data_IF_319521696438
#
_entry.id   IF_319521696438
#
_cell.length_a   1.000
_cell.length_b   1.000
_cell.length_c   1.000
_cell.angle_alpha   90.00
_cell.angle_beta   90.00
_cell.angle_gamma   90.00
#
_symmetry.space_group_name_H-M   'P 1'
#
loop_
_entity.id
_entity.type
_entity.pdbx_description
1 polymer ?
#
# COMPACT_ATOMS: atom_id res chain seq x y z
N UNK A 1 -43.72 33.60 -31.14
CA UNK A 1 -42.87 34.82 -30.82
C UNK A 1 -41.65 33.97 -31.33
N UNK A 2 -41.26 34.42 -32.93
CA UNK A 2 -39.75 33.44 -32.75
C UNK A 2 -38.39 33.88 -32.50
N UNK A 3 -37.82 33.91 -31.43
CA UNK A 3 -37.04 34.38 -30.52
C UNK A 3 -35.56 34.35 -31.92
N UNK A 4 -34.81 34.75 -32.58
CA UNK A 4 -34.01 34.90 -33.32
C UNK A 4 -32.37 35.12 -32.64
N UNK A 5 -31.88 34.11 -32.53
CA UNK A 5 -30.80 33.57 -31.72
C UNK A 5 -29.43 34.81 -31.85
N UNK A 6 -29.51 35.54 -30.81
CA UNK A 6 -28.52 37.03 -31.20
C UNK A 6 -26.90 36.42 -30.91
N UNK A 7 -25.98 36.34 -31.40
CA UNK A 7 -24.70 36.03 -31.22
C UNK A 7 -23.95 36.95 -30.39
N UNK A 8 -22.55 36.56 -29.72
CA UNK A 8 -22.35 37.10 -28.79
C UNK A 8 -21.81 38.40 -30.01
N UNK A 9 -21.04 38.07 -30.75
CA UNK A 9 -20.60 39.44 -31.49
C UNK A 9 -21.41 40.96 -32.03
N UNK A 10 -22.98 40.41 -31.78
CA UNK A 10 -24.02 41.48 -32.29
C UNK A 10 -23.67 41.85 -30.69
N UNK A 11 -23.74 41.83 -30.11
CA UNK A 11 -23.67 42.44 -28.64
C UNK A 11 -22.79 43.29 -28.56
N UNK A 12 -21.46 42.75 -28.94
CA UNK A 12 -19.71 43.82 -29.07
C UNK A 12 -20.50 44.86 -29.86
N UNK A 13 -20.61 45.38 -30.85
CA UNK A 13 -20.74 46.53 -31.82
C UNK A 13 -21.44 47.15 -31.12
N UNK A 14 -22.53 47.16 -29.99
CA UNK A 14 -23.34 48.28 -29.48
C UNK A 14 -22.33 48.23 -28.44
N UNK A 15 -21.44 47.78 -27.21
CA UNK A 15 -20.69 47.79 -26.46
C UNK A 15 -19.72 48.84 -26.66
N UNK A 16 -18.78 48.70 -27.89
CA UNK A 16 -17.79 49.55 -28.24
C UNK A 16 -18.56 51.03 -29.09
N UNK A 17 -19.32 51.04 -29.40
CA UNK A 17 -19.69 52.39 -29.69
C UNK A 17 -20.46 53.12 -28.56
N UNK A 18 -20.45 52.33 -26.86
CA UNK A 18 -20.83 53.00 -26.10
C UNK A 18 -21.98 54.19 -26.28
N UNK A 19 -22.87 54.37 -27.00
CA UNK A 19 -23.76 54.87 -27.26
C UNK A 19 -25.62 54.84 -26.81
N UNK A 20 -25.31 53.48 -26.46
CA UNK A 20 -26.72 53.20 -26.20
C UNK A 20 -26.82 52.14 -24.56
N UNK A 21 -27.82 52.64 -23.87
CA UNK A 21 -27.97 51.83 -23.09
C UNK A 21 -28.46 50.88 -22.93
N UNK A 22 -28.40 49.48 -22.30
CA UNK A 22 -28.93 48.19 -21.82
C UNK A 22 -30.03 47.99 -22.25
N UNK A 23 -31.31 49.26 -22.06
CA UNK A 23 -32.85 49.37 -21.89
C UNK A 23 -32.93 49.51 -23.86
N UNK A 24 -32.07 50.18 -24.77
CA UNK A 24 -31.89 50.26 -25.62
C UNK A 24 -31.61 49.67 -26.22
N UNK A 25 -30.78 49.06 -26.38
CA UNK A 25 -30.00 47.45 -26.85
C UNK A 25 -31.14 46.35 -26.70
N UNK A 26 -31.63 46.09 -25.61
CA UNK A 26 -32.80 45.33 -25.59
C UNK A 26 -33.80 45.27 -26.94
N UNK A 27 -34.11 46.24 -26.31
CA UNK A 27 -35.60 46.41 -27.47
C UNK A 27 -35.29 46.71 -29.40
N UNK A 28 -33.91 47.12 -29.19
CA UNK A 28 -33.48 47.15 -30.31
C UNK A 28 -33.07 45.33 -31.11
N UNK A 29 -32.11 44.69 -30.54
CA UNK A 29 -31.92 43.64 -30.56
C UNK A 29 -33.27 42.56 -30.51
N UNK A 30 -34.22 42.61 -29.90
CA UNK A 30 -35.60 41.92 -29.44
C UNK A 30 -35.26 41.02 -28.53
N UNK A 31 -34.14 41.34 -27.39
CA UNK A 31 -34.19 40.37 -26.53
C UNK A 31 -34.19 41.04 -25.35
N UNK A 32 -34.04 40.19 -24.00
CA UNK A 32 -34.40 40.27 -22.45
C UNK A 32 -32.69 41.43 -21.98
N UNK A 33 -33.32 42.77 -21.20
CA UNK A 33 -32.22 43.30 -20.77
C UNK A 33 -31.56 42.72 -19.80
N UNK A 34 -31.71 41.73 -18.76
CA UNK A 34 -30.99 40.93 -18.41
C UNK A 34 -30.04 39.95 -19.39
N UNK A 35 -30.36 40.29 -20.21
CA UNK A 35 -29.21 38.78 -20.96
C UNK A 35 -28.36 39.87 -21.41
N UNK A 36 -28.42 41.05 -21.73
CA UNK A 36 -27.72 42.60 -22.42
C UNK A 36 -26.76 42.67 -21.13
N UNK A 37 -27.25 42.79 -20.02
CA UNK A 37 -26.29 42.80 -19.09
C UNK A 37 -25.30 41.95 -18.47
N UNK A 38 -26.11 40.64 -18.88
CA UNK A 38 -25.33 39.71 -18.37
C UNK A 38 -24.08 39.56 -19.38
N UNK A 39 -24.61 39.78 -20.98
CA UNK A 39 -23.51 39.79 -21.97
C UNK A 39 -22.23 40.91 -21.85
N UNK A 40 -22.81 41.89 -21.55
CA UNK A 40 -21.67 43.08 -21.23
C UNK A 40 -20.85 42.97 -20.15
N UNK A 41 -21.46 42.12 -18.66
CA UNK A 41 -20.23 42.04 -18.05
C UNK A 41 -19.47 41.07 -18.16
N UNK A 42 -19.67 40.17 -19.12
CA UNK A 42 -18.56 38.99 -19.30
C UNK A 42 -17.58 39.62 -20.75
N UNK A 43 -18.25 40.70 -21.22
CA UNK A 43 -17.38 41.53 -22.30
C UNK A 43 -16.40 42.58 -21.20
N UNK A 44 -16.75 43.55 -20.55
CA UNK A 44 -16.13 44.46 -19.40
C UNK A 44 -15.04 43.09 -18.60
N UNK A 45 -15.62 42.30 -17.96
CA UNK A 45 -14.54 41.32 -17.35
C UNK A 45 -13.65 40.86 -18.86
N UNK A 46 -13.97 40.64 -19.46
CA UNK A 46 -12.54 39.85 -20.84
C UNK A 46 -11.91 41.38 -21.15
N UNK A 47 -12.31 42.42 -20.85
CA UNK A 47 -11.35 43.98 -21.45
C UNK A 47 -10.81 44.18 -19.84
N UNK A 48 -11.29 44.11 -19.23
CA UNK A 48 -10.27 44.00 -17.64
C UNK A 48 -8.97 42.89 -17.59
N UNK A 49 -9.42 41.96 -17.90
CA UNK A 49 -8.26 40.84 -18.18
C UNK A 49 -7.17 40.76 -19.65
N UNK A 50 -7.35 42.19 -20.15
CA UNK A 50 -6.50 42.23 -20.94
C UNK A 50 -5.55 43.38 -20.80
N UNK A 51 -5.55 44.39 -20.20
CA UNK A 51 -5.08 45.37 -19.84
C UNK A 51 -4.35 45.06 -18.30
N UNK A 52 -4.61 43.89 -17.65
CA UNK A 52 -2.98 43.49 -16.79
C UNK A 52 -2.39 41.89 -17.63
N UNK A 53 -1.05 42.81 -17.90
CA UNK A 53 -0.16 41.83 -18.18
C UNK A 53 0.08 41.25 -17.01
N UNK A 54 -0.39 40.26 -16.52
CA UNK A 54 0.42 39.49 -15.44
C UNK A 54 1.78 38.84 -16.07
N UNK A 55 2.53 39.58 -15.16
CA UNK A 55 4.32 38.96 -15.47
C UNK A 55 4.49 37.36 -15.80
N UNK A 56 4.48 37.44 -17.21
CA UNK A 56 4.87 36.48 -17.69
C UNK A 56 6.32 35.78 -16.88
N UNK A 57 5.91 34.79 -15.71
CA UNK A 57 7.18 34.56 -15.12
C UNK A 57 7.64 33.43 -16.51
N UNK A 58 9.23 33.80 -16.59
CA UNK A 58 9.37 33.21 -17.40
C UNK A 58 11.30 32.44 -16.61
N UNK A 59 10.81 31.25 -16.53
CA UNK A 59 12.12 30.55 -15.93
C UNK A 59 13.31 30.24 -17.43
N UNK A 60 14.37 30.03 -16.48
CA UNK A 60 15.31 29.58 -17.29
C UNK A 60 15.42 28.40 -17.54
N UNK A 61 15.61 28.13 -19.01
CA UNK A 61 15.78 26.30 -18.86
C UNK A 61 16.77 26.04 -18.38
N UNK A 62 18.04 26.40 -17.91
CA UNK A 62 18.89 25.73 -16.82
C UNK A 62 18.58 25.72 -15.84
N UNK A 63 17.57 26.52 -15.03
CA UNK A 63 17.35 26.05 -13.75
C UNK A 63 15.84 25.05 -13.85
N UNK A 64 15.20 24.93 -14.92
CA UNK A 64 14.31 23.85 -15.06
C UNK A 64 14.97 22.68 -15.30
N UNK A 65 16.18 22.80 -15.81
CA UNK A 65 16.85 21.39 -16.04
C UNK A 65 17.53 20.83 -14.62
N UNK A 66 17.86 21.92 -13.45
CA UNK A 66 18.61 21.92 -12.69
C UNK A 66 17.98 20.91 -11.83
N UNK A 67 16.50 21.66 -11.83
CA UNK A 67 15.19 21.16 -10.73
C UNK A 67 15.25 19.89 -11.13
N UNK A 68 15.49 19.37 -12.77
CA UNK A 68 15.13 18.06 -12.86
C UNK A 68 15.66 17.05 -12.84
N UNK A 69 16.79 17.34 -12.53
CA UNK A 69 18.08 16.31 -12.36
C UNK A 69 18.15 16.38 -10.83
N UNK A 70 18.01 17.23 -10.21
CA UNK A 70 17.71 16.87 -8.12
C UNK A 70 16.42 15.91 -8.13
N UNK A 71 15.57 16.05 -8.51
CA UNK A 71 14.32 15.70 -8.61
C UNK A 71 14.79 14.13 -8.81
N UNK A 72 14.86 13.56 -10.02
CA UNK A 72 15.70 12.32 -10.66
C UNK A 72 16.65 11.84 -9.53
N UNK A 73 17.54 12.33 -9.24
CA UNK A 73 18.69 11.77 -8.46
C UNK A 73 18.05 11.40 -6.50
N UNK A 74 17.55 12.72 -6.25
CA UNK A 74 16.35 12.05 -5.14
C UNK A 74 15.66 11.25 -5.08
N UNK A 75 14.74 10.77 -6.49
CA UNK A 75 14.13 9.55 -6.73
C UNK A 75 14.48 8.53 -6.90
N UNK A 76 16.49 8.46 -7.30
CA UNK A 76 17.10 7.26 -7.54
C UNK A 76 17.35 6.91 -6.18
N UNK A 77 17.69 7.94 -5.61
CA UNK A 77 18.31 7.45 -3.91
C UNK A 77 17.18 6.97 -3.02
N UNK A 78 15.79 7.71 -3.14
CA UNK A 78 14.80 7.18 -1.74
C UNK A 78 14.36 5.28 -2.78
N UNK A 79 14.15 5.77 -3.95
CA UNK A 79 14.62 4.16 -4.91
C UNK A 79 15.32 3.12 -4.48
N UNK A 80 16.75 3.45 -4.19
CA UNK A 80 17.66 2.54 -3.58
C UNK A 80 17.56 2.51 -1.83
N UNK A 81 16.92 3.35 -1.35
CA UNK A 81 17.06 2.97 0.37
C UNK A 81 16.05 2.28 0.44
N UNK A 82 14.55 2.60 -0.05
CA UNK A 82 13.78 1.48 -0.49
C UNK A 82 14.07 0.04 -0.73
N UNK A 83 15.04 0.03 -1.62
CA UNK A 83 15.62 -1.68 -2.04
C UNK A 83 16.40 -1.83 -0.66
N UNK A 84 16.98 -1.26 -0.45
CA UNK A 84 17.72 -1.92 0.70
C UNK A 84 17.09 -2.15 2.14
N UNK A 85 16.31 -0.92 2.27
CA UNK A 85 15.49 -1.33 3.01
C UNK A 85 14.77 -3.24 3.38
N UNK A 86 13.75 -2.72 2.16
CA UNK A 86 13.15 -4.48 1.67
C UNK A 86 14.25 -5.87 1.28
N UNK A 87 15.75 -5.65 1.42
CA UNK A 87 16.65 -6.48 1.25
C UNK A 87 16.93 -7.06 2.81
N UNK A 88 17.07 -6.19 3.61
CA UNK A 88 17.23 -5.83 4.86
C UNK A 88 16.05 -6.69 5.82
N UNK A 89 15.09 -6.42 5.51
CA UNK A 89 14.08 -6.77 6.05
C UNK A 89 13.91 -8.36 5.98
N UNK A 90 14.35 -8.85 4.56
CA UNK A 90 14.04 -10.46 3.91
C UNK A 90 15.17 -10.63 4.71
N UNK A 91 16.48 -10.03 4.93
CA UNK A 91 17.54 -11.06 4.94
C UNK A 91 16.85 -11.58 6.61
N UNK A 92 16.84 -10.19 7.39
CA UNK A 92 16.14 -10.76 9.25
C UNK A 92 15.03 -11.57 9.21
N UNK A 93 13.93 -11.66 8.19
CA UNK A 93 13.18 -12.97 8.14
C UNK A 93 13.78 -14.43 7.91
N UNK A 94 15.32 -14.44 7.13
CA UNK A 94 15.47 -15.59 6.75
C UNK A 94 16.63 -16.23 8.16
N UNK A 95 16.78 -14.89 8.47
CA UNK A 95 18.02 -14.83 9.87
C UNK A 95 16.89 -15.54 11.07
N UNK A 96 15.82 -14.91 11.27
CA UNK A 96 14.88 -15.65 12.38
C UNK A 96 14.36 -16.81 11.93
N UNK A 97 13.90 -17.47 10.67
CA UNK A 97 13.62 -18.49 10.13
C UNK A 97 14.79 -19.61 10.71
N UNK A 98 15.61 -19.17 10.09
CA UNK A 98 16.91 -20.40 10.51
C UNK A 98 17.47 -20.45 11.82
N UNK A 99 17.44 -19.39 13.09
CA UNK A 99 17.35 -19.52 14.09
C UNK A 99 16.45 -20.41 14.79
N UNK A 100 15.51 -19.92 14.69
CA UNK A 100 14.05 -20.75 15.33
C UNK A 100 14.01 -21.96 14.78
N UNK A 101 14.07 -22.70 13.27
CA UNK A 101 14.73 -23.66 13.38
C UNK A 101 15.63 -24.72 14.14
N UNK A 102 16.42 -24.00 14.14
CA UNK A 102 17.59 -24.36 15.11
C UNK A 102 17.09 -24.90 16.69
N UNK A 103 16.46 -23.65 17.20
CA UNK A 103 15.74 -23.94 18.27
C UNK A 103 14.84 -24.86 18.37
N UNK A 104 13.89 -25.14 17.58
CA UNK A 104 12.96 -26.32 17.37
C UNK A 104 13.67 -27.53 17.41
N UNK A 105 15.23 -27.48 17.14
CA UNK A 105 15.76 -28.79 17.05
C UNK A 105 16.28 -29.20 18.44
N UNK A 106 16.41 -28.26 18.85
CA UNK A 106 16.96 -28.30 20.74
C UNK A 106 16.23 -29.05 21.15
N UNK A 107 14.70 -28.01 21.09
CA UNK A 107 13.77 -28.22 21.77
C UNK A 107 13.28 -29.70 21.61
N UNK A 108 13.05 -30.29 20.69
CA UNK A 108 12.62 -31.87 20.12
C UNK A 108 13.72 -32.63 20.45
N UNK A 109 15.09 -32.60 20.55
CA UNK A 109 16.27 -33.19 20.93
C UNK A 109 15.80 -34.60 21.77
N UNK A 110 14.91 -34.03 23.27
CA UNK A 110 14.99 -35.14 23.79
C UNK A 110 13.49 -36.01 23.47
N UNK A 111 12.28 -35.36 22.92
CA UNK A 111 11.64 -36.61 22.15
C UNK A 111 12.29 -36.78 20.87
N UNK A 112 13.12 -36.53 19.97
CA UNK A 112 13.49 -37.71 19.03
C UNK A 112 14.88 -39.07 19.76
N UNK A 113 15.41 -38.96 20.54
CA UNK A 113 16.34 -39.36 21.17
C UNK A 113 15.43 -40.59 21.80
N UNK A 114 13.84 -40.40 22.54
CA UNK A 114 13.33 -41.11 23.09
C UNK A 114 12.77 -42.22 22.02
N UNK A 115 11.63 -41.38 20.84
CA UNK A 115 11.39 -42.14 19.60
C UNK A 115 12.38 -43.14 19.54
N UNK A 116 13.36 -42.69 19.07
CA UNK A 116 14.93 -43.59 18.54
C UNK A 116 15.04 -44.65 19.72
N UNK A 117 14.94 -44.83 20.74
CA UNK A 117 14.99 -45.69 21.54
C UNK A 117 13.82 -46.56 21.67
N UNK A 118 12.60 -46.15 21.88
CA UNK A 118 11.57 -46.66 21.58
C UNK A 118 11.62 -47.38 20.23
N UNK A 119 11.97 -47.26 18.96
CA UNK A 119 11.91 -47.56 17.81
C UNK A 119 12.75 -48.81 17.71
N UNK A 120 14.34 -48.60 18.39
CA UNK A 120 15.07 -49.98 18.33
C UNK A 120 14.49 -50.93 19.63
N UNK A 121 13.80 -50.64 20.59
CA UNK A 121 13.13 -51.25 21.58
C UNK A 121 12.10 -52.09 20.86
N UNK A 122 11.20 -51.27 19.89
CA UNK A 122 10.62 -52.52 19.10
C UNK A 122 10.77 -53.16 18.17
N UNK A 123 12.19 -52.76 17.63
CA UNK A 123 12.70 -53.25 16.32
C UNK A 123 13.47 -54.81 16.93
N UNK A 124 14.28 -54.90 18.39
CA UNK A 124 14.71 -55.97 19.13
C UNK A 124 13.26 -56.74 19.39
N UNK A 125 12.30 -56.43 19.60
CA UNK A 125 10.95 -57.36 20.08
C UNK A 125 10.12 -58.20 18.81
N UNK A 126 10.16 -57.29 17.73
CA UNK A 126 9.58 -57.98 16.29
C UNK A 126 10.72 -59.37 16.14
N UNK A 127 12.00 -58.93 16.38
CA UNK A 127 13.09 -60.20 16.11
C UNK A 127 12.80 -61.13 16.82
N UNK A 128 12.63 -61.24 17.92
CA UNK A 128 12.24 -62.36 19.09
C UNK A 128 11.67 -62.88 19.40
N UNK A 129 10.03 -62.81 18.91
CA UNK A 129 8.70 -63.09 19.46
C UNK A 129 8.63 -64.31 19.95
N UNK A 130 8.25 -64.70 21.12
CA UNK A 130 7.22 -65.49 22.27
C UNK A 130 6.14 -64.50 22.85
N UNK A 131 5.12 -65.76 23.12
CA UNK A 131 3.89 -64.30 23.73
C UNK A 131 3.80 -63.39 24.71
N UNK A 132 4.99 -63.47 25.82
CA UNK A 132 5.26 -62.28 26.60
C UNK A 132 5.60 -61.37 26.24
N UNK A 133 6.19 -61.09 24.89
CA UNK A 133 6.55 -59.93 24.29
C UNK A 133 5.77 -59.31 22.65
N UNK A 134 4.61 -60.37 23.07
CA UNK A 134 3.47 -59.38 22.26
C UNK A 134 2.70 -58.38 23.04
N UNK A 135 2.44 -58.36 24.48
CA UNK A 135 2.08 -57.39 25.55
C UNK A 135 2.96 -56.03 25.34
N UNK A 136 4.44 -56.65 25.70
CA UNK A 136 5.39 -55.31 25.60
C UNK A 136 5.61 -54.50 24.66
N UNK A 137 5.57 -55.17 23.11
CA UNK A 137 5.50 -54.82 21.91
C UNK A 137 4.44 -53.51 21.77
N UNK A 138 2.89 -54.43 22.04
CA UNK A 138 2.04 -53.35 22.14
C UNK A 138 2.01 -52.04 22.97
N UNK A 139 2.57 -52.29 23.93
CA UNK A 139 3.22 -51.00 24.52
C UNK A 139 3.89 -50.11 24.68
N UNK A 140 4.94 -50.24 23.97
CA UNK A 140 5.85 -49.64 23.44
C UNK A 140 5.51 -48.83 22.04
N UNK A 141 4.80 -49.69 21.14
CA UNK A 141 4.05 -49.09 20.22
C UNK A 141 2.86 -47.54 20.72
N UNK A 142 2.31 -48.19 21.83
CA UNK A 142 1.68 -47.04 22.33
C UNK A 142 1.96 -46.03 22.66
N UNK A 143 3.29 -46.41 23.72
CA UNK A 143 4.00 -45.12 24.09
C UNK A 143 4.94 -44.41 22.89
N UNK A 144 5.25 -45.40 21.82
CA UNK A 144 5.83 -44.35 20.10
C UNK A 144 4.67 -43.38 20.52
N UNK A 145 3.23 -43.64 20.00
CA UNK A 145 2.15 -42.69 19.12
C UNK A 145 2.12 -41.69 20.29
N UNK A 146 2.68 -41.78 21.68
CA UNK A 146 1.72 -40.79 22.36
C UNK A 146 3.17 -39.89 22.60
N UNK A 147 4.26 -40.21 22.75
CA UNK A 147 5.73 -39.38 22.26
C UNK A 147 5.46 -38.62 20.68
N UNK A 148 5.35 -39.29 20.22
CA UNK A 148 4.81 -38.83 18.74
C UNK A 148 4.02 -37.73 18.97
N UNK A 149 2.82 -38.31 18.84
CA UNK A 149 1.48 -37.05 19.33
C UNK A 149 1.73 -35.39 20.08
N UNK A 150 2.64 -36.24 21.65
CA UNK A 150 3.36 -34.59 22.08
C UNK A 150 3.99 -33.90 21.42
N UNK A 151 4.98 -34.36 20.76
CA UNK A 151 6.07 -34.00 19.87
C UNK A 151 5.48 -33.00 18.90
N UNK A 152 4.48 -33.41 18.31
CA UNK A 152 3.75 -32.31 17.17
C UNK A 152 2.87 -31.80 18.19
N UNK A 153 2.26 -31.42 18.96
CA UNK A 153 1.35 -30.58 19.71
C UNK A 153 2.69 -29.90 20.36
N UNK A 154 3.66 -30.19 20.94
CA UNK A 154 4.74 -29.12 21.20
C UNK A 154 5.08 -28.31 20.17
N UNK A 155 4.97 -28.90 19.04
CA UNK A 155 5.57 -28.03 17.59
C UNK A 155 4.42 -26.98 17.35
N UNK A 156 3.12 -27.32 17.07
CA UNK A 156 2.07 -26.24 16.88
C UNK A 156 1.81 -25.34 18.26
N UNK A 157 1.49 -25.30 19.51
CA UNK A 157 2.32 -24.15 20.83
C UNK A 157 3.52 -23.75 20.18
N UNK A 158 4.50 -23.90 20.02
CA UNK A 158 5.48 -23.32 19.84
C UNK A 158 5.30 -22.12 18.50
N UNK A 159 4.87 -22.87 17.03
CA UNK A 159 4.51 -21.87 16.25
C UNK A 159 3.33 -20.81 16.35
N UNK A 160 2.30 -21.28 17.42
CA UNK A 160 1.12 -20.14 17.66
C UNK A 160 2.14 -19.35 18.43
N UNK A 161 2.85 -19.63 19.78
CA UNK A 161 3.30 -18.76 20.28
C UNK A 161 4.25 -17.59 19.25
N UNK A 162 5.50 -18.05 18.53
CA UNK A 162 5.75 -17.13 17.51
C UNK A 162 5.04 -16.19 16.77
N UNK A 163 3.85 -16.80 16.11
CA UNK A 163 3.26 -16.33 15.25
C UNK A 163 1.89 -15.15 16.14
N UNK A 164 2.08 -15.27 17.57
CA UNK A 164 1.46 -13.86 18.40
C UNK A 164 2.63 -13.50 18.57
N UNK A 165 3.69 -13.90 18.74
CA UNK A 165 4.51 -12.35 18.79
C UNK A 165 5.08 -11.48 17.95
N UNK A 166 5.02 -12.36 16.80
CA UNK A 166 5.02 -11.55 15.49
C UNK A 166 4.16 -10.75 15.05
N UNK A 167 2.88 -11.13 14.90
CA UNK A 167 1.68 -10.19 15.46
C UNK A 167 1.67 -9.00 15.95
N UNK A 168 1.81 -9.24 17.77
CA UNK A 168 1.80 -7.63 18.72
C UNK A 168 3.15 -6.97 17.88
N UNK A 169 4.45 -7.82 17.21
CA UNK A 169 4.85 -6.27 16.57
C UNK A 169 4.47 -5.79 15.64
N UNK A 170 3.57 -6.54 14.33
CA UNK A 170 3.30 -5.28 13.57
C UNK A 170 2.37 -4.74 13.91
N UNK A 171 1.56 -4.46 15.20
CA UNK A 171 0.78 -3.71 15.27
C UNK A 171 1.50 -2.37 16.06
N UNK A 172 2.58 -2.60 16.77
CA UNK A 172 3.09 -1.77 17.42
C UNK A 172 4.09 -0.86 16.42
N UNK A 173 4.06 -1.32 15.08
CA UNK A 173 5.26 -0.55 14.11
C UNK A 173 4.46 0.39 13.07
N UNK A 174 3.33 -0.35 12.92
CA UNK A 174 2.41 0.36 12.58
C UNK A 174 1.87 1.64 13.23
N UNK A 175 1.84 1.63 14.64
CA UNK A 175 1.23 2.78 15.47
C UNK A 175 2.72 3.93 15.18
N UNK A 176 4.20 3.63 14.76
CA UNK A 176 4.74 4.13 15.30
C UNK A 176 5.51 5.27 14.13
N UNK A 177 4.99 4.23 12.98
CA UNK A 177 4.82 5.02 11.64
C UNK A 177 3.70 6.19 11.07
N UNK A 178 3.45 6.36 12.18
CA UNK A 178 2.09 7.65 11.50
C UNK A 178 2.32 9.26 12.42
N UNK A 179 3.63 9.73 11.84
CA UNK A 179 3.44 10.85 12.09
C UNK A 179 3.54 11.63 10.63
#
# INVERSE_FOLDING_TARGET
MNKVKKSFDDYIVYFNEGKLSDAQISKEMGVNRANVCKIRRRWESRESNNLEEHPKVTISEETLNNVLICASEHNAQSGSIRSQLHMSRNRLGLEFIASFNSYLDLEFKSYNNEIKVLESKIERLREGIDNEDEQDLNNNLCELDEVKRAKEFKKMELYYQAMLKLKATDFESQVKFKI
#
